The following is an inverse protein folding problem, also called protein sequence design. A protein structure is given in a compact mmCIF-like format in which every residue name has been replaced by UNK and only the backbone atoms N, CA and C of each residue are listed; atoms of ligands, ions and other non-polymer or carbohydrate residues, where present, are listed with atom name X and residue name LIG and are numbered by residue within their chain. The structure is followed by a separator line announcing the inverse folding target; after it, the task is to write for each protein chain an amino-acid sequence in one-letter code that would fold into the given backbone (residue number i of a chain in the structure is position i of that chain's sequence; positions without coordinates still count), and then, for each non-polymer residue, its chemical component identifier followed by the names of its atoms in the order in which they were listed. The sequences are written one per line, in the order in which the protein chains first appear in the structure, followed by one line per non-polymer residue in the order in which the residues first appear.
data_IF_755335354589
#
_entry.id   IF_755335354589
#
_cell.length_a   1.000
_cell.length_b   1.000
_cell.length_c   1.000
_cell.angle_alpha   90.00
_cell.angle_beta   90.00
_cell.angle_gamma   90.00
#
_symmetry.space_group_name_H-M   'P 1'
#
loop_
_entity.id
_entity.type
_entity.pdbx_description
1 polymer ?
#
# COMPACT_ATOMS: atom_id res chain seq x y z
N UNK A 1 10.08 -3.43 -49.97
CA UNK A 1 8.93 -4.48 -50.65
C UNK A 1 8.11 -5.28 -49.97
N UNK A 2 7.21 -5.02 -50.84
CA UNK A 2 5.99 -4.69 -50.60
C UNK A 2 5.34 -5.89 -50.73
N UNK A 3 4.52 -6.71 -49.63
CA UNK A 3 3.72 -7.82 -49.89
C UNK A 3 2.69 -7.64 -49.75
N UNK A 4 1.68 -6.97 -50.05
CA UNK A 4 0.12 -7.67 -50.74
C UNK A 4 -0.86 -7.69 -49.53
N UNK A 5 -2.13 -7.40 -48.89
CA UNK A 5 -3.13 -7.85 -48.49
C UNK A 5 -3.98 -8.71 -49.78
N UNK A 6 -4.52 -10.12 -49.51
CA UNK A 6 -5.86 -10.07 -49.56
C UNK A 6 -6.36 -10.82 -48.81
N UNK A 7 -7.99 -10.33 -48.73
CA UNK A 7 -9.07 -11.30 -47.20
C UNK A 7 -9.13 -12.48 -47.83
N UNK A 8 -9.75 -13.23 -47.33
CA UNK A 8 -10.96 -14.35 -47.11
C UNK A 8 -12.21 -13.98 -46.26
N UNK A 9 -12.79 -14.12 -47.06
CA UNK A 9 -14.97 -13.75 -46.13
C UNK A 9 -14.47 -15.11 -45.65
N UNK A 10 -15.62 -15.24 -44.53
CA UNK A 10 -16.73 -15.55 -44.24
C UNK A 10 -17.07 -17.37 -44.41
N UNK A 11 -17.66 -18.18 -43.33
CA UNK A 11 -18.55 -18.33 -43.40
C UNK A 11 -19.21 -18.99 -41.82
N UNK A 12 -20.19 -19.24 -41.39
CA UNK A 12 -20.77 -19.32 -40.25
C UNK A 12 -21.31 -21.09 -40.20
N UNK A 13 -21.17 -21.61 -39.29
CA UNK A 13 -21.78 -22.52 -38.81
C UNK A 13 -22.05 -23.14 -37.35
N UNK A 14 -23.10 -23.33 -36.65
CA UNK A 14 -23.49 -23.90 -35.50
C UNK A 14 -22.53 -24.98 -35.23
N UNK A 15 -22.04 -25.13 -34.29
CA UNK A 15 -22.33 -26.74 -33.18
C UNK A 15 -21.98 -26.59 -31.48
N UNK A 16 -23.37 -26.71 -31.66
CA UNK A 16 -23.85 -27.23 -29.78
C UNK A 16 -23.72 -28.47 -29.90
N UNK A 17 -23.32 -28.51 -28.61
CA UNK A 17 -23.33 -30.08 -28.12
C UNK A 17 -21.92 -29.38 -26.84
N UNK A 18 -22.08 -29.66 -25.68
CA UNK A 18 -22.81 -30.25 -24.70
C UNK A 18 -22.30 -30.51 -22.97
N UNK A 19 -22.90 -29.94 -22.02
CA UNK A 19 -22.35 -30.20 -21.11
C UNK A 19 -21.17 -31.04 -20.35
N UNK A 20 -20.50 -31.00 -19.57
CA UNK A 20 -19.35 -31.57 -18.93
C UNK A 20 -18.71 -30.00 -18.31
N UNK A 21 -17.96 -30.03 -17.55
CA UNK A 21 -18.12 -30.37 -15.88
C UNK A 21 -17.37 -29.11 -14.79
N UNK A 22 -17.66 -29.05 -13.63
CA UNK A 22 -16.66 -28.55 -12.80
C UNK A 22 -16.89 -26.68 -12.78
N UNK A 23 -17.06 -26.04 -11.95
CA UNK A 23 -16.14 -26.00 -10.51
C UNK A 23 -14.91 -26.27 -10.46
N UNK A 24 -14.20 -25.31 -11.24
CA UNK A 24 -13.05 -24.87 -10.82
C UNK A 24 -12.87 -24.02 -9.85
N UNK A 25 -13.04 -25.31 -8.64
CA UNK A 25 -12.32 -24.90 -7.62
C UNK A 25 -10.61 -24.08 -7.37
N UNK A 26 -11.15 -22.49 -7.08
CA UNK A 26 -9.81 -22.02 -6.97
C UNK A 26 -8.87 -23.01 -5.83
N UNK A 27 -7.82 -23.52 -6.39
CA UNK A 27 -7.21 -24.15 -5.18
C UNK A 27 -6.45 -22.50 -4.83
N UNK A 28 -7.08 -22.45 -3.29
CA UNK A 28 -6.35 -21.29 -2.50
C UNK A 28 -4.77 -21.83 -2.82
N UNK A 29 -3.79 -20.74 -3.63
CA UNK A 29 -2.19 -21.11 -3.72
C UNK A 29 -2.36 -20.72 -2.49
N UNK A 30 -1.75 -21.86 -1.52
CA UNK A 30 -1.26 -21.51 -0.50
C UNK A 30 -0.06 -20.79 -0.36
N UNK A 31 -0.55 -19.43 0.13
CA UNK A 31 1.23 -18.32 0.40
C UNK A 31 2.31 -19.25 1.13
N UNK A 32 2.95 -19.41 0.23
CA UNK A 32 4.23 -19.96 1.06
C UNK A 32 5.38 -18.69 1.07
N UNK A 33 5.22 -18.67 2.39
CA UNK A 33 6.40 -17.21 2.50
C UNK A 33 7.64 -17.23 2.32
N UNK A 34 8.57 -16.76 1.59
CA UNK A 34 10.10 -17.21 1.47
C UNK A 34 10.92 -17.33 2.77
N UNK A 35 11.97 -18.02 2.44
CA UNK A 35 12.76 -18.26 3.92
C UNK A 35 13.80 -16.85 3.91
N UNK A 36 13.31 -16.31 5.55
CA UNK A 36 14.04 -14.90 5.46
C UNK A 36 14.65 -15.23 6.97
N UNK A 37 15.60 -15.22 6.82
CA UNK A 37 16.90 -14.79 8.38
C UNK A 37 15.51 -13.72 9.32
N UNK A 38 15.59 -14.68 10.56
CA UNK A 38 14.81 -13.47 11.31
C UNK A 38 15.14 -13.51 12.76
N UNK A 39 16.89 -14.05 12.79
CA UNK A 39 17.64 -13.16 14.17
C UNK A 39 18.40 -11.81 13.48
N UNK A 40 17.97 -11.30 14.65
CA UNK A 40 18.65 -9.67 14.93
C UNK A 40 20.01 -9.79 13.85
N UNK A 41 20.32 -8.63 12.94
CA UNK A 41 21.61 -8.74 12.86
C UNK A 41 22.63 -7.86 13.75
N UNK A 42 24.10 -8.40 13.76
CA UNK A 42 24.98 -7.66 14.54
C UNK A 42 24.85 -6.18 13.29
N UNK A 43 24.96 -4.73 13.74
CA UNK A 43 24.87 -3.56 13.11
C UNK A 43 26.54 -3.58 13.00
N UNK A 44 27.19 -3.20 11.70
CA UNK A 44 28.17 -2.62 11.73
C UNK A 44 29.15 -1.60 11.42
N UNK A 45 30.08 -1.12 11.31
CA UNK A 45 30.27 0.02 9.84
C UNK A 45 30.27 -0.72 8.64
N UNK A 46 30.65 -2.00 8.45
CA UNK A 46 30.70 -2.34 7.35
C UNK A 46 28.96 -2.68 6.46
N UNK A 47 28.25 -2.84 7.14
CA UNK A 47 26.65 -2.65 7.06
C UNK A 47 25.83 -1.73 7.13
N UNK A 48 25.97 -0.77 8.10
CA UNK A 48 25.13 0.17 8.46
C UNK A 48 24.29 1.29 7.36
N UNK A 49 24.80 1.16 6.16
CA UNK A 49 24.58 2.20 5.33
C UNK A 49 23.35 0.93 5.08
N UNK A 50 23.20 -0.33 4.64
CA UNK A 50 22.17 -1.25 4.60
C UNK A 50 20.93 -1.49 4.65
N UNK A 51 21.80 -1.51 6.16
CA UNK A 51 20.51 -1.94 7.27
C UNK A 51 19.59 -0.43 7.47
N UNK A 52 20.45 1.14 7.35
CA UNK A 52 19.54 2.17 7.57
C UNK A 52 18.87 2.26 6.05
N UNK A 53 19.17 2.39 4.76
CA UNK A 53 18.55 1.88 3.94
C UNK A 53 17.35 1.07 3.69
N UNK A 54 17.39 -0.28 4.58
CA UNK A 54 16.26 -1.11 4.83
C UNK A 54 15.26 -0.58 5.99
N UNK A 55 15.94 -0.36 6.54
CA UNK A 55 15.06 0.55 7.72
C UNK A 55 13.98 1.40 7.49
N UNK A 56 14.81 2.37 6.28
CA UNK A 56 14.18 3.78 5.80
C UNK A 56 13.30 3.29 4.69
N UNK A 57 13.36 1.88 3.47
CA UNK A 57 12.34 1.32 3.22
C UNK A 57 11.41 1.09 3.57
N UNK A 58 11.39 0.51 5.03
CA UNK A 58 10.11 -0.33 5.42
C UNK A 58 9.65 0.78 6.09
N UNK A 59 9.63 2.23 6.70
CA UNK A 59 9.01 3.21 7.40
C UNK A 59 8.73 4.42 5.91
N UNK A 60 9.89 4.95 5.91
CA UNK A 60 9.22 5.48 4.78
C UNK A 60 8.98 5.55 3.22
N UNK A 61 8.67 4.52 3.11
CA UNK A 61 7.91 3.82 1.85
C UNK A 61 6.64 4.13 1.40
N UNK A 62 5.79 4.28 3.11
CA UNK A 62 4.38 4.89 3.04
C UNK A 62 3.90 6.54 2.66
N UNK A 63 5.24 7.43 2.83
CA UNK A 63 5.20 8.83 2.70
C UNK A 63 4.99 9.51 1.82
N UNK A 64 5.12 8.82 0.42
CA UNK A 64 4.93 9.29 -0.84
C UNK A 64 3.42 9.93 -0.90
N UNK A 65 3.69 10.98 -0.88
CA UNK A 65 2.16 11.94 -1.21
C UNK A 65 1.78 11.95 -2.59
N UNK A 66 1.07 10.92 -3.20
CA UNK A 66 0.17 11.38 -4.10
C UNK A 66 -0.18 12.35 -4.12
N UNK A 67 -0.77 13.31 -5.55
CA UNK A 67 -1.87 14.40 -5.82
C UNK A 67 -3.07 14.16 -5.50
N UNK A 68 -3.65 15.69 -4.87
CA UNK A 68 -4.94 15.69 -4.11
C UNK A 68 -5.27 15.37 -3.37
N UNK A 69 -4.68 14.20 -2.36
CA UNK A 69 -4.67 13.98 -0.74
C UNK A 69 -3.88 13.00 -0.50
N UNK A 70 -3.06 12.82 0.79
CA UNK A 70 -1.88 12.56 1.14
C UNK A 70 -2.78 11.11 1.99
N UNK A 71 -3.00 9.96 0.94
CA UNK A 71 -3.36 8.48 1.16
C UNK A 71 -1.81 8.17 1.37
N UNK A 72 -1.13 7.87 2.75
CA UNK A 72 -0.16 7.30 2.96
C UNK A 72 0.08 5.88 2.98
N UNK A 73 -1.53 5.28 2.61
CA UNK A 73 -0.98 3.90 2.03
C UNK A 73 -0.88 3.87 0.48
N UNK A 74 0.31 4.08 0.24
CA UNK A 74 1.15 3.71 -0.90
C UNK A 74 1.50 2.29 -0.44
N UNK A 75 0.87 1.09 -0.23
CA UNK A 75 1.33 -0.02 -0.78
C UNK A 75 2.31 -0.23 -1.96
N UNK A 76 3.79 0.24 -2.15
CA UNK A 76 4.17 0.71 -2.74
C UNK A 76 4.83 -0.58 -3.12
N UNK A 77 4.66 -1.62 -4.10
CA UNK A 77 4.96 -2.61 -4.84
C UNK A 77 6.35 -2.04 -5.20
N UNK A 78 7.33 -2.05 -4.31
CA UNK A 78 8.64 -1.44 -4.36
C UNK A 78 9.79 -2.15 -5.79
N UNK A 79 10.09 -1.48 -7.01
CA UNK A 79 10.32 -1.75 -7.79
C UNK A 79 10.22 -1.46 -9.48
N UNK A 80 9.58 0.04 -9.17
CA UNK A 80 9.54 0.65 -10.65
C UNK A 80 9.05 1.98 -9.95
N UNK A 81 9.18 3.16 -11.75
CA UNK A 81 9.32 4.61 -11.41
C UNK A 81 7.45 4.34 -11.92
N UNK A 82 7.01 3.17 -11.37
CA UNK A 82 5.42 3.27 -11.26
C UNK A 82 4.77 2.34 -10.83
N UNK A 83 4.42 3.60 -9.60
CA UNK A 83 3.76 3.55 -8.51
C UNK A 83 2.05 3.12 -8.37
N UNK A 84 1.60 1.95 -7.75
CA UNK A 84 0.10 1.64 -8.29
C UNK A 84 -0.68 2.27 -7.16
N UNK A 85 -1.15 2.58 -6.87
CA UNK A 85 -1.87 3.17 -5.34
C UNK A 85 -3.07 2.47 -5.38
N UNK A 86 -3.22 1.26 -4.75
CA UNK A 86 -3.60 0.23 -4.99
C UNK A 86 -5.12 0.17 -3.96
N UNK A 87 -4.88 1.15 -2.82
CA UNK A 87 -5.93 1.52 -1.84
C UNK A 87 -7.17 2.27 -2.61
N UNK A 88 -6.41 3.42 -3.51
CA UNK A 88 -7.61 4.16 -4.04
C UNK A 88 -8.06 3.59 -5.16
N UNK A 89 -7.80 2.81 -5.98
CA UNK A 89 -7.65 2.10 -7.12
C UNK A 89 -9.14 1.42 -6.76
N UNK A 90 -8.66 0.85 -5.46
CA UNK A 90 -9.75 -0.31 -4.59
C UNK A 90 -11.21 0.39 -4.11
N UNK A 91 -10.78 1.78 -3.64
CA UNK A 91 -11.25 2.29 -3.18
C UNK A 91 -12.80 3.02 -4.23
N UNK A 92 -12.23 3.35 -5.07
CA UNK A 92 -12.67 4.01 -6.01
C UNK A 92 -13.32 2.82 -6.89
N UNK A 93 -12.76 1.49 -6.95
CA UNK A 93 -13.46 0.42 -7.51
C UNK A 93 -15.03 0.00 -6.88
N UNK A 94 -14.90 0.37 -5.45
CA UNK A 94 -15.81 -0.44 -4.72
C UNK A 94 -16.79 0.38 -4.75
N UNK A 95 -16.62 2.15 -4.63
CA UNK A 95 -17.30 2.99 -4.79
C UNK A 95 -18.39 2.54 -5.79
N UNK A 96 -17.84 2.70 -7.14
CA UNK A 96 -18.32 2.15 -8.52
C UNK A 96 -19.17 1.04 -8.38
N UNK A 97 -19.08 -0.22 -7.82
CA UNK A 97 -19.49 -1.28 -7.78
C UNK A 97 -21.06 -0.73 -6.68
N UNK A 98 -20.73 0.07 -5.65
CA UNK A 98 -21.70 0.14 -4.64
C UNK A 98 -23.06 0.96 -5.41
N UNK A 99 -22.39 2.11 -5.99
CA UNK A 99 -23.44 3.13 -7.11
C UNK A 99 -24.37 2.16 -8.12
N UNK A 100 -23.77 1.29 -8.42
CA UNK A 100 -24.26 0.40 -9.52
C UNK A 100 -25.76 -0.43 -8.75
N UNK A 101 -25.19 -1.21 -7.62
CA UNK A 101 -25.40 -1.83 -7.06
C UNK A 101 -26.53 -1.39 -6.43
N UNK A 102 -26.59 -0.22 -6.42
CA UNK A 102 -27.73 0.64 -5.64
C UNK A 102 -29.52 0.31 -6.18
N UNK A 103 -30.01 -0.39 -4.65
CA UNK A 103 -32.00 -0.81 -5.01
C UNK A 103 -32.63 0.39 -5.29
N UNK A 104 -33.44 0.09 -5.72
CA UNK A 104 -34.36 1.25 -6.51
C UNK A 104 -34.39 2.09 -4.62
N UNK A 105 -34.99 3.84 -4.78
CA UNK A 105 -34.83 4.21 -3.96
C UNK A 105 -36.18 4.26 -3.13
N UNK A 106 -36.99 3.71 -3.13
CA UNK A 106 -38.31 2.78 -2.65
C UNK A 106 -38.44 1.45 -2.37
N UNK A 107 -36.89 0.93 -2.08
CA UNK A 107 -37.03 -0.72 -1.36
C UNK A 107 -36.02 -0.38 -0.26
N UNK A 108 -37.33 -1.08 1.06
CA UNK A 108 -36.80 -1.40 1.99
C UNK A 108 -36.03 -2.47 2.35
N UNK A 109 -34.71 -2.46 1.78
CA UNK A 109 -33.54 -3.58 2.06
C UNK A 109 -33.07 -3.30 3.47
N UNK A 110 -32.48 -4.81 4.19
CA UNK A 110 -31.83 -4.14 5.36
C UNK A 110 -30.50 -4.23 5.39
N UNK A 111 -29.37 -5.42 4.37
CA UNK A 111 -28.27 -5.60 3.86
C UNK A 111 -28.42 -6.13 2.08
N UNK A 112 -27.59 -6.23 1.50
CA UNK A 112 -27.50 -5.92 0.29
C UNK A 112 -25.64 -6.40 -0.22
N UNK A 113 -25.68 -7.30 -1.28
CA UNK A 113 -24.46 -7.84 -1.71
C UNK A 113 -24.73 -7.46 -3.37
N UNK A 114 -23.73 -6.81 -3.49
CA UNK A 114 -23.21 -6.49 -4.76
C UNK A 114 -22.39 -7.24 -5.12
N UNK A 115 -22.13 -7.91 -6.49
CA UNK A 115 -20.57 -8.07 -7.30
C UNK A 115 -21.14 -7.99 -8.68
N UNK A 116 -19.94 -7.11 -8.89
CA UNK A 116 -19.51 -6.52 -10.02
C UNK A 116 -17.92 -7.05 -11.11
N UNK A 117 -18.01 -7.25 -11.93
CA UNK A 117 -17.06 -7.64 -12.38
C UNK A 117 -16.62 -6.61 -14.17
N UNK A 118 -15.86 -5.80 -13.90
CA UNK A 118 -15.33 -4.60 -15.02
C UNK A 118 -13.87 -5.50 -15.70
N UNK A 119 -13.96 -5.60 -16.75
CA UNK A 119 -12.70 -5.23 -17.76
C UNK A 119 -11.83 -4.90 -17.69
N UNK A 120 -10.41 -4.94 -17.32
CA UNK A 120 -9.36 -3.57 -17.90
C UNK A 120 -9.38 -3.27 -19.05
N UNK A 121 -8.75 -2.29 -19.03
CA UNK A 121 -8.29 -1.17 -20.50
C UNK A 121 -7.74 -2.16 -21.16
N UNK A 122 -6.45 -2.88 -21.28
CA UNK A 122 -6.10 -3.65 -21.80
C UNK A 122 -6.39 -4.90 -22.02
N UNK A 123 -6.05 -5.99 -20.96
CA UNK A 123 -6.12 -6.82 -20.73
C UNK A 123 -6.79 -7.81 -19.43
N UNK A 124 -7.79 -8.53 -19.25
CA UNK A 124 -8.04 -9.14 -17.37
C UNK A 124 -9.36 -8.88 -16.92
N UNK A 125 -9.29 -8.75 -15.80
CA UNK A 125 -10.69 -8.36 -15.34
C UNK A 125 -10.46 -8.13 -13.53
N UNK A 126 -11.14 -7.24 -13.30
CA UNK A 126 -11.23 -6.81 -11.39
C UNK A 126 -12.92 -7.34 -11.84
N UNK A 127 -13.13 -8.31 -10.22
CA UNK A 127 -14.04 -9.00 -9.41
C UNK A 127 -14.07 -8.46 -8.53
N UNK A 128 -15.23 -7.59 -8.32
CA UNK A 128 -15.80 -6.55 -7.00
C UNK A 128 -17.07 -7.14 -6.71
N UNK A 129 -17.01 -7.87 -5.37
CA UNK A 129 -18.10 -8.34 -4.21
C UNK A 129 -17.94 -7.50 -3.36
N UNK A 130 -19.17 -6.82 -3.25
CA UNK A 130 -19.16 -5.82 -1.81
C UNK A 130 -20.71 -6.60 -0.65
N UNK A 131 -20.67 -6.41 0.84
CA UNK A 131 -21.46 -6.75 1.01
C UNK A 131 -21.70 -5.15 2.35
N UNK A 132 -22.86 -4.63 1.73
CA UNK A 132 -23.27 -3.38 2.73
C UNK A 132 -24.00 -4.00 4.38
N UNK A 133 -23.93 -3.86 5.49
CA UNK A 133 -24.53 -4.36 7.10
C UNK A 133 -25.73 -3.17 6.68
N UNK A 134 -25.99 -2.35 6.70
CA UNK A 134 -26.62 -1.23 6.99
C UNK A 134 -27.38 -0.39 5.55
N UNK A 135 -28.69 -0.66 5.42
CA UNK A 135 -29.26 0.32 4.70
C UNK A 135 -29.66 1.83 4.65
N UNK A 136 -29.32 2.15 5.89
CA UNK A 136 -29.14 3.68 6.22
C UNK A 136 -29.07 4.68 5.36
N UNK A 137 -27.97 3.95 4.35
CA UNK A 137 -27.11 5.07 3.50
C UNK A 137 -28.03 4.94 1.79
N UNK A 138 -29.01 4.25 1.49
CA UNK A 138 -29.30 3.98 0.15
C UNK A 138 -29.21 5.47 -0.72
N UNK A 139 -29.64 6.48 -0.11
CA UNK A 139 -29.33 8.29 -0.71
C UNK A 139 -28.09 8.62 -0.19
N UNK A 140 -26.91 8.84 0.62
CA UNK A 140 -26.01 9.34 1.04
C UNK A 140 -24.95 8.86 0.42
N UNK A 141 -24.42 7.61 -0.23
CA UNK A 141 -23.17 7.21 -1.02
C UNK A 141 -22.44 6.72 0.17
N UNK A 142 -22.38 7.09 1.51
CA UNK A 142 -21.97 6.37 2.76
C UNK A 142 -21.74 5.33 3.05
N UNK A 143 -20.38 4.73 3.00
CA UNK A 143 -20.59 3.79 3.58
C UNK A 143 -20.68 3.14 5.28
N UNK A 144 -20.86 2.33 5.56
CA UNK A 144 -21.30 2.11 7.39
C UNK A 144 -19.90 1.56 7.93
N UNK A 145 -20.31 1.54 8.99
CA UNK A 145 -19.47 0.47 9.44
C UNK A 145 -19.92 -1.13 9.48
N UNK A 146 -19.19 -1.69 9.27
CA UNK A 146 -19.51 -3.16 8.81
C UNK A 146 -19.82 -3.72 7.43
N UNK A 147 -19.33 -2.63 6.34
CA UNK A 147 -19.30 -3.20 5.48
C UNK A 147 -18.31 -3.18 5.11
N UNK A 148 -18.13 -4.75 3.94
CA UNK A 148 -17.19 -4.88 3.80
C UNK A 148 -17.12 -5.15 1.89
N UNK A 149 -16.00 -5.22 1.61
CA UNK A 149 -15.52 -5.43 0.29
C UNK A 149 -14.54 -6.24 -0.26
N UNK A 150 -14.70 -7.25 -1.22
CA UNK A 150 -13.52 -8.11 -2.08
C UNK A 150 -13.15 -7.40 -2.97
N UNK A 151 -11.48 -7.20 -3.56
CA UNK A 151 -11.59 -6.92 -4.68
C UNK A 151 -10.62 -8.23 -5.21
N UNK A 152 -10.83 -8.55 -6.31
CA UNK A 152 -9.80 -9.54 -7.61
C UNK A 152 -9.40 -9.37 -8.67
N UNK A 153 -8.38 -8.80 -8.32
CA UNK A 153 -7.55 -8.74 -9.92
C UNK A 153 -7.12 -9.88 -10.76
N UNK A 154 -7.47 -10.28 -11.93
CA UNK A 154 -7.25 -11.68 -12.37
C UNK A 154 -6.92 -11.47 -13.78
N UNK A 155 -5.49 -10.92 -13.59
CA UNK A 155 -4.06 -10.39 -14.82
C UNK A 155 -4.43 -8.98 -15.39
N UNK A 156 -4.94 -8.21 -14.42
CA UNK A 156 -5.88 -6.93 -15.27
C UNK A 156 -4.35 -5.93 -15.41
N UNK A 157 -4.23 -5.86 -16.74
CA UNK A 157 -3.47 -4.84 -17.43
C UNK A 157 -4.43 -3.40 -17.10
N UNK A 158 -3.89 -2.46 -16.56
CA UNK A 158 -4.43 -0.79 -17.31
C UNK A 158 -3.70 -0.32 -18.35
N UNK A 159 -2.58 -0.95 -19.08
CA UNK A 159 -2.18 -0.74 -20.24
C UNK A 159 -1.35 -1.52 -20.89
N UNK A 160 -0.42 -1.24 -22.00
CA UNK A 160 0.18 -2.24 -22.32
C UNK A 160 1.06 -3.28 -22.08
N UNK A 161 1.80 -2.51 -20.75
CA UNK A 161 3.00 -3.43 -20.24
C UNK A 161 2.68 -4.28 -18.77
N UNK A 162 2.31 -3.47 -17.92
CA UNK A 162 2.26 -3.68 -16.39
C UNK A 162 0.74 -5.13 -15.76
N UNK A 163 0.81 -5.44 -15.57
CA UNK A 163 -0.26 -6.29 -15.01
C UNK A 163 -0.35 -6.69 -13.47
N UNK A 164 -1.49 -6.50 -13.09
CA UNK A 164 -1.60 -6.82 -11.36
C UNK A 164 -2.73 -8.38 -11.37
N UNK A 165 -2.32 -9.01 -10.24
CA UNK A 165 -3.03 -10.16 -10.12
C UNK A 165 -3.53 -10.41 -8.27
N UNK A 166 -4.35 -11.15 -7.73
CA UNK A 166 -4.10 -11.26 -6.23
C UNK A 166 -5.84 -11.02 -6.36
N UNK A 167 -5.96 -10.31 -4.31
CA UNK A 167 -7.30 -9.70 -4.04
C UNK A 167 -7.30 -9.00 -2.99
N UNK A 168 -7.53 -8.23 -2.91
CA UNK A 168 -7.84 -6.83 -1.67
C UNK A 168 -9.03 -6.90 -0.81
N UNK A 169 -9.06 -7.53 0.42
CA UNK A 169 -10.50 -7.43 1.32
C UNK A 169 -10.21 -6.47 1.83
N UNK A 170 -11.58 -5.10 2.09
CA UNK A 170 -11.35 -4.16 3.56
C UNK A 170 -12.79 -4.71 4.06
N UNK A 171 -12.57 -4.24 5.06
CA UNK A 171 -13.82 -3.88 6.10
C UNK A 171 -13.81 -2.70 6.84
N UNK A 172 -14.72 -1.92 7.13
CA UNK A 172 -15.19 -0.71 7.35
C UNK A 172 -15.33 -0.86 9.00
N UNK A 173 -14.91 0.30 9.92
CA UNK A 173 -15.23 -0.06 11.36
C UNK A 173 -15.83 1.09 11.46
N UNK A 174 -16.02 2.05 11.14
CA UNK A 174 -16.53 3.43 11.14
C UNK A 174 -17.13 3.81 9.97
N UNK A 175 -18.63 4.65 9.90
CA UNK A 175 -19.21 4.86 8.89
C UNK A 175 -18.44 6.12 8.11
N UNK A 176 -18.52 6.36 6.80
CA UNK A 176 -17.57 7.25 6.09
C UNK A 176 -18.00 7.83 4.50
N UNK A 177 -17.54 8.73 4.34
CA UNK A 177 -18.02 9.49 3.10
C UNK A 177 -17.29 9.24 2.28
N UNK A 178 -16.83 8.59 0.87
CA UNK A 178 -16.29 8.74 0.39
C UNK A 178 -15.44 9.86 -0.40
N UNK A 179 -16.58 10.92 -0.31
CA UNK A 179 -16.56 12.26 -0.99
C UNK A 179 -15.61 13.37 -0.18
N UNK A 180 -15.38 12.87 1.03
CA UNK A 180 -14.61 13.16 2.01
C UNK A 180 -13.06 13.02 1.64
N UNK A 181 -12.78 12.04 0.88
CA UNK A 181 -11.39 11.84 0.41
C UNK A 181 -10.98 12.34 -1.17
N UNK A 182 -12.04 13.58 -1.21
CA UNK A 182 -12.20 14.24 -2.72
C UNK A 182 -11.88 15.45 -2.15
N UNK A 183 -12.92 15.65 -0.92
CA UNK A 183 -12.62 17.06 -0.66
C UNK A 183 -12.76 16.86 0.93
N UNK A 184 -11.27 17.32 1.73
CA UNK A 184 -11.97 17.32 3.12
C UNK A 184 -12.67 18.52 3.76
N UNK A 185 -13.31 19.63 3.24
CA UNK A 185 -13.77 20.64 3.47
C UNK A 185 -14.89 20.34 3.92
N UNK A 186 -15.36 18.87 3.39
CA UNK A 186 -16.92 18.30 4.05
C UNK A 186 -17.29 18.12 4.87
N UNK A 187 -15.68 17.81 5.53
CA UNK A 187 -15.45 17.43 7.08
C UNK A 187 -16.06 18.44 8.25
N UNK A 188 -17.28 18.39 8.45
CA UNK A 188 -17.43 19.47 9.78
C UNK A 188 -18.49 18.47 10.78
N UNK A 189 -17.56 18.52 11.77
CA UNK A 189 -16.42 19.14 12.64
C UNK A 189 -15.83 18.51 11.89
N UNK A 190 -15.82 17.23 11.91
CA UNK A 190 -14.79 16.22 12.64
C UNK A 190 -14.80 15.10 11.77
N UNK A 191 -14.09 13.95 11.31
CA UNK A 191 -14.61 12.88 10.17
C UNK A 191 -13.68 11.84 10.68
N UNK A 192 -13.66 10.47 11.00
CA UNK A 192 -13.52 9.22 11.19
C UNK A 192 -12.82 8.10 10.36
N UNK A 193 -12.20 7.88 9.27
CA UNK A 193 -11.93 6.07 8.73
C UNK A 193 -11.21 5.33 9.65
N UNK A 194 -11.79 4.34 9.88
CA UNK A 194 -11.45 2.98 10.35
C UNK A 194 -11.66 2.02 9.35
N UNK A 195 -10.35 1.26 8.84
CA UNK A 195 -10.75 0.27 8.29
C UNK A 195 -9.49 -1.46 8.17
N UNK A 196 -9.63 -1.74 7.95
CA UNK A 196 -8.56 -3.31 7.92
C UNK A 196 -8.94 -4.14 6.43
N UNK A 197 -7.80 -3.76 6.12
CA UNK A 197 -7.38 -4.18 4.70
C UNK A 197 -6.54 -5.72 4.65
N UNK A 198 -6.69 -6.71 4.01
CA UNK A 198 -6.05 -8.05 3.87
C UNK A 198 -5.51 -8.20 2.27
N UNK A 199 -4.23 -8.32 1.88
CA UNK A 199 -3.88 -8.66 0.94
C UNK A 199 -3.34 -9.84 1.26
N UNK A 200 -4.32 -10.72 -0.24
CA UNK A 200 -4.42 -12.03 -0.48
C UNK A 200 -2.97 -11.98 -1.77
N UNK A 201 -2.04 -12.34 -1.98
CA UNK A 201 -1.07 -12.58 -2.89
C UNK A 201 -0.85 -11.25 -3.88
N UNK A 202 -1.06 -10.65 -3.76
CA UNK A 202 -0.99 -9.31 -4.81
C UNK A 202 -0.13 -9.31 -5.40
N UNK A 203 -0.04 -9.65 -7.01
CA UNK A 203 1.82 -9.06 -7.30
C UNK A 203 1.52 -8.90 -8.85
N UNK A 204 2.19 -7.52 -8.94
CA UNK A 204 2.46 -6.89 -9.84
C UNK A 204 3.53 -7.51 -10.64
N UNK A 205 3.27 -7.39 -12.34
CA UNK A 205 4.21 -7.73 -13.17
C UNK A 205 4.40 -6.63 -14.17
N UNK A 206 5.57 -6.34 -14.31
CA UNK A 206 5.97 -5.53 -15.35
C UNK A 206 6.77 -6.07 -16.31
N UNK A 207 6.63 -5.44 -17.34
CA UNK A 207 7.40 -6.08 -19.28
C UNK A 207 8.13 -6.61 -19.21
N UNK A 208 9.27 -6.10 -18.67
CA UNK A 208 10.75 -6.71 -18.27
C UNK A 208 10.78 -8.17 -17.56
N UNK A 209 9.77 -8.38 -16.99
CA UNK A 209 9.73 -9.75 -16.44
C UNK A 209 10.10 -9.64 -14.56
N UNK A 210 10.10 -8.47 -14.70
CA UNK A 210 10.04 -8.19 -12.88
C UNK A 210 8.84 -8.62 -12.24
N UNK A 211 8.47 -9.34 -11.03
CA UNK A 211 7.08 -8.89 -9.87
C UNK A 211 7.56 -8.98 -8.71
N UNK A 212 6.89 -8.36 -8.17
CA UNK A 212 6.73 -7.96 -6.76
C UNK A 212 5.46 -8.07 -6.18
N UNK A 213 5.40 -9.33 -4.86
CA UNK A 213 4.24 -9.77 -4.67
C UNK A 213 4.24 -9.09 -2.74
N UNK A 214 2.91 -8.58 -2.81
CA UNK A 214 2.76 -8.36 -1.74
C UNK A 214 1.41 -9.50 -0.69
N UNK A 215 1.63 -10.05 0.13
CA UNK A 215 0.72 -10.51 1.39
C UNK A 215 0.63 -10.31 2.30
N UNK A 216 -0.31 -9.82 3.60
CA UNK A 216 -0.66 -9.52 4.77
C UNK A 216 -1.88 -8.98 5.14
N UNK A 217 -1.50 -8.58 6.23
CA UNK A 217 -3.21 -7.41 6.59
C UNK A 217 -2.60 -6.03 7.12
N UNK A 218 -3.37 -5.03 6.59
CA UNK A 218 -3.06 -3.66 7.04
C UNK A 218 -4.52 -3.29 7.86
N UNK A 219 -4.19 -2.57 9.25
CA UNK A 219 -5.65 -1.47 9.95
C UNK A 219 -5.18 -0.24 9.68
N UNK A 220 -6.04 0.93 8.99
CA UNK A 220 -5.77 1.96 8.96
C UNK A 220 -6.84 2.65 9.79
N UNK A 221 -6.68 3.81 10.70
CA UNK A 221 -7.36 4.74 11.68
C UNK A 221 -6.92 6.28 10.82
N UNK A 222 -7.57 6.85 10.35
CA UNK A 222 -7.55 8.10 9.70
C UNK A 222 -8.85 9.31 10.66
N UNK A 223 -8.32 10.29 10.71
CA UNK A 223 -8.71 11.50 11.35
C UNK A 223 -8.21 12.72 10.47
N UNK A 224 -9.57 13.37 10.28
CA UNK A 224 -9.57 14.77 9.23
C UNK A 224 -10.44 15.49 10.17
N UNK A 225 -9.72 16.73 9.92
CA UNK A 225 -10.01 18.15 10.35
C UNK A 225 -9.87 19.19 9.87
N UNK A 226 -10.62 20.37 9.78
CA UNK A 226 -10.36 20.98 8.98
C UNK A 226 -8.55 21.86 8.68
N UNK A 227 -7.86 21.86 9.42
CA UNK A 227 -6.29 22.03 10.24
C UNK A 227 -5.62 21.06 9.89
N UNK A 228 -5.85 19.99 10.24
CA UNK A 228 -4.81 18.82 10.74
C UNK A 228 -5.23 17.33 9.78
N UNK A 229 -4.93 16.35 9.34
CA UNK A 229 -5.37 14.94 8.97
C UNK A 229 -3.97 14.27 9.86
N UNK A 230 -4.70 12.96 10.48
CA UNK A 230 -4.40 12.00 11.55
C UNK A 230 -4.08 10.63 10.67
N UNK A 231 -3.32 9.77 10.18
CA UNK A 231 -3.64 8.73 9.94
C UNK A 231 -2.75 8.15 10.92
N UNK A 232 -3.25 6.92 11.32
CA UNK A 232 -2.23 5.26 12.08
C UNK A 232 -2.64 4.18 10.91
N UNK A 233 -1.40 3.74 11.00
CA UNK A 233 -1.85 2.23 9.83
C UNK A 233 -0.59 1.54 10.43
N UNK A 234 -1.75 0.26 10.98
CA UNK A 234 -0.68 -1.43 11.67
C UNK A 234 -0.49 -2.12 10.85
N UNK A 235 0.39 -2.93 11.20
CA UNK A 235 -0.22 -4.20 10.71
C UNK A 235 0.65 -5.42 11.45
N UNK A 236 -0.14 -6.56 11.86
CA UNK A 236 0.71 -7.66 12.03
C UNK A 236 1.51 -8.24 11.60
N UNK A 237 1.23 -8.49 10.66
CA UNK A 237 2.06 -9.41 8.95
C UNK A 237 2.37 -8.64 8.11
N UNK A 238 3.11 -8.33 7.03
CA UNK A 238 3.01 -7.97 6.30
C UNK A 238 4.28 -8.07 5.35
N UNK A 239 4.34 -9.19 3.57
CA UNK A 239 5.00 -9.74 3.35
C UNK A 239 5.37 -8.65 1.99
N UNK A 240 6.53 -9.04 1.93
CA UNK A 240 7.01 -8.14 0.42
C UNK A 240 8.08 -9.09 -0.28
N UNK A 241 8.17 -9.42 -1.30
CA UNK A 241 8.85 -9.91 -2.12
C UNK A 241 8.98 -9.98 -3.41
N UNK A 242 10.28 -10.38 -4.55
CA UNK A 242 10.03 -9.91 -5.76
C UNK A 242 10.87 -10.85 -6.51
N UNK A 243 10.79 -10.82 -7.62
CA UNK A 243 11.67 -11.60 -8.70
C UNK A 243 13.19 -11.79 -8.78
N UNK A 244 13.44 -11.03 -8.54
CA UNK A 244 14.97 -10.51 -8.00
C UNK A 244 15.70 -11.37 -7.25
N UNK A 245 14.68 -11.90 -5.94
CA UNK A 245 15.05 -12.33 -4.60
C UNK A 245 14.78 -11.73 -3.44
N UNK A 246 14.64 -10.26 -3.19
CA UNK A 246 14.45 -9.60 -2.52
C UNK A 246 13.03 -10.31 -1.60
N UNK A 247 13.32 -10.20 -0.60
CA UNK A 247 11.90 -10.59 0.23
C UNK A 247 12.48 -9.77 1.86
N UNK A 248 10.89 -8.90 2.29
CA UNK A 248 11.18 -8.41 3.05
C UNK A 248 9.43 -8.73 4.03
N UNK A 249 9.79 -9.11 5.34
CA UNK A 249 8.87 -9.23 6.44
C UNK A 249 8.63 -8.02 7.41
N UNK A 250 7.61 -7.26 7.65
CA UNK A 250 7.52 -6.80 8.19
C UNK A 250 6.58 -7.37 9.59
N UNK A 251 6.70 -7.14 10.77
CA UNK A 251 6.16 -7.55 11.75
C UNK A 251 5.67 -6.44 13.37
N UNK A 252 4.86 -6.20 13.68
CA UNK A 252 4.43 -5.13 14.99
C UNK A 252 4.73 -3.45 14.34
N UNK A 253 3.93 -3.68 12.89
CA UNK A 253 4.00 -2.36 12.40
C UNK A 253 3.01 -1.37 13.05
N UNK A 254 3.24 -0.27 13.24
CA UNK A 254 2.37 1.15 13.93
C UNK A 254 3.21 2.27 13.51
N UNK A 255 2.47 2.84 12.54
CA UNK A 255 2.70 3.99 11.65
C UNK A 255 2.17 4.95 12.01
N UNK A 256 2.43 6.17 12.73
CA UNK A 256 1.27 7.42 12.97
C UNK A 256 1.97 8.65 12.23
N UNK A 257 0.84 9.04 11.16
CA UNK A 257 1.37 10.34 9.78
C UNK A 257 0.58 11.69 10.98
N UNK A 258 1.07 12.47 10.72
CA UNK A 258 0.27 13.71 10.77
C UNK A 258 0.74 14.79 9.91
N UNK A 259 -0.42 15.17 9.14
CA UNK A 259 0.20 16.68 8.84
C UNK A 259 -0.68 17.75 9.31
N UNK A 260 -0.26 18.76 9.37
CA UNK A 260 -0.79 20.17 9.57
C UNK A 260 -0.96 21.16 8.54
N UNK A 261 -2.13 21.33 7.31
CA UNK A 261 -2.18 21.53 6.33
C UNK A 261 -2.24 23.36 6.34
N UNK A 262 -2.43 23.86 7.77
CA UNK A 262 -2.15 25.43 7.61
C UNK A 262 -0.68 25.67 7.86
N UNK A 263 0.53 24.74 8.44
CA UNK A 263 1.28 24.94 8.54
C UNK A 263 2.44 24.37 7.34
N UNK A 264 1.55 23.51 6.63
CA UNK A 264 2.82 22.91 5.71
C UNK A 264 3.28 22.29 6.10
N UNK A 265 3.08 21.67 7.29
CA UNK A 265 4.41 20.09 8.00
C UNK A 265 3.54 19.07 8.01
N UNK A 266 4.45 17.81 8.15
CA UNK A 266 4.31 16.71 8.72
C UNK A 266 5.16 16.03 9.96
N UNK A 267 4.72 15.15 10.56
CA UNK A 267 5.04 14.06 11.90
C UNK A 267 5.14 12.82 11.01
N UNK A 268 5.94 11.74 11.56
CA UNK A 268 5.99 10.98 11.29
C UNK A 268 6.84 9.70 12.35
N UNK A 269 5.68 9.16 12.72
CA UNK A 269 5.97 8.05 13.88
C UNK A 269 5.79 7.01 13.81
N UNK A 270 7.10 6.14 13.73
CA UNK A 270 7.05 4.63 13.94
C UNK A 270 7.63 3.75 13.81
N UNK A 271 6.76 2.27 14.55
CA UNK A 271 7.72 1.00 14.92
C UNK A 271 7.33 0.11 13.92
N UNK A 272 8.87 -0.53 13.67
CA UNK A 272 8.06 -2.04 13.15
C UNK A 272 9.45 -3.09 13.45
N UNK A 273 9.22 -4.71 13.10
CA UNK A 273 10.19 -5.05 13.34
C UNK A 273 10.74 -5.51 11.71
N UNK A 274 11.41 -5.75 11.04
CA UNK A 274 11.83 -6.00 9.43
C UNK A 274 12.58 -7.22 9.83
N UNK A 275 12.53 -8.04 8.79
CA UNK A 275 13.49 -9.38 8.27
C UNK A 275 13.34 -9.11 7.03
N UNK A 276 14.77 -8.81 6.54
CA UNK A 276 15.27 -8.84 5.00
C UNK A 276 16.37 -9.49 4.71
N UNK A 277 16.03 -10.21 3.75
CA UNK A 277 17.17 -10.63 2.51
C UNK A 277 18.16 -9.93 2.37
N UNK A 278 18.10 -8.66 1.91
CA UNK A 278 19.51 -7.87 2.12
C UNK A 278 20.32 -7.97 3.03
N UNK A 279 19.40 -7.27 4.27
CA UNK A 279 20.47 -7.31 5.35
C UNK A 279 20.60 -8.70 6.25
N UNK A 280 20.11 -9.89 5.24
CA UNK A 280 20.78 -11.66 5.99
C UNK A 280 19.98 -11.78 7.45
N UNK A 281 19.01 -10.66 7.59
CA UNK A 281 18.55 -11.06 9.15
C UNK A 281 17.17 -9.97 9.51
N UNK A 282 17.03 -9.88 10.82
CA UNK A 282 16.06 -8.89 11.31
C UNK A 282 16.81 -7.41 11.86
N UNK A 283 15.86 -6.51 12.17
CA UNK A 283 16.39 -4.92 12.94
C UNK A 283 14.94 -4.83 13.42
N UNK A 284 14.73 -4.05 14.58
CA UNK A 284 13.91 -3.31 15.21
C UNK A 284 14.17 -1.81 14.79
N UNK A 285 12.99 -1.06 14.47
CA UNK A 285 13.15 0.18 13.45
C UNK A 285 12.47 1.06 14.45
N UNK A 286 12.54 1.95 14.95
CA UNK A 286 11.97 3.49 15.48
C UNK A 286 11.60 4.49 15.36
N UNK A 287 11.06 5.01 14.03
CA UNK A 287 11.35 6.46 13.70
C UNK A 287 10.64 7.44 14.29
N UNK A 288 10.91 9.11 14.51
CA UNK A 288 10.46 10.04 15.04
C UNK A 288 10.92 11.05 14.47
N UNK A 289 10.06 11.25 12.40
CA UNK A 289 10.88 12.49 11.25
C UNK A 289 9.64 13.03 11.28
N UNK A 290 10.07 13.72 11.04
CA UNK A 290 9.61 15.60 10.33
C UNK A 290 9.47 16.35 9.29
N UNK A 291 8.99 16.68 8.71
CA UNK A 291 9.29 18.02 7.68
C UNK A 291 8.30 19.20 7.32
N UNK A 292 8.92 19.25 6.35
CA UNK A 292 7.87 20.75 5.92
C UNK A 292 7.67 20.53 4.75
N UNK A 293 6.61 20.83 3.50
CA UNK A 293 6.52 20.76 2.66
C UNK A 293 6.55 21.97 1.90
N UNK A 294 7.61 21.85 1.40
CA UNK A 294 8.39 23.14 0.46
C UNK A 294 8.36 23.05 -0.68
N UNK A 295 7.05 23.69 -1.63
CA UNK A 295 7.56 23.56 -3.10
C UNK A 295 5.83 22.64 -3.87
N UNK A 296 4.84 22.21 -2.51
CA UNK A 296 3.98 21.44 -2.79
C UNK A 296 3.51 21.73 -3.98
N UNK A 297 3.75 21.73 -5.48
CA UNK A 297 3.00 21.26 -6.75
C UNK A 297 2.26 20.58 -7.03
N UNK A 298 0.97 19.99 -7.18
CA UNK A 298 0.05 19.50 -7.74
C UNK A 298 0.66 18.10 -9.22
N UNK A 299 1.00 19.38 -9.40
CA UNK A 299 2.42 18.78 -11.20
C UNK A 299 3.87 18.35 -11.03
N UNK A 300 4.66 18.16 -9.40
CA UNK A 300 6.09 18.10 -9.72
C UNK A 300 5.90 17.57 -8.31
N UNK A 301 6.06 16.25 -8.83
CA UNK A 301 6.78 15.44 -7.36
C UNK A 301 8.00 14.97 -7.47
N UNK A 302 8.40 15.68 -6.45
CA UNK A 302 10.25 15.37 -5.44
C UNK A 302 9.64 14.76 -4.56
N UNK A 303 10.13 13.62 -4.41
CA UNK A 303 10.38 12.54 -3.10
C UNK A 303 10.71 14.11 -1.65
N UNK A 304 9.83 14.14 -0.82
CA UNK A 304 9.82 15.42 0.02
C UNK A 304 10.95 14.44 1.39
N UNK A 305 11.87 13.49 1.56
CA UNK A 305 12.40 13.39 2.56
C UNK A 305 12.07 13.79 3.56
N UNK A 306 11.88 12.99 5.16
CA UNK A 306 12.50 14.16 5.95
C UNK A 306 13.46 15.00 6.48
N UNK A 307 13.33 16.54 7.05
CA UNK A 307 14.16 17.59 6.98
C UNK A 307 14.61 17.88 8.45
N UNK A 308 13.90 16.61 9.23
CA UNK A 308 14.53 16.72 10.54
C UNK A 308 13.78 15.38 10.97
N UNK A 309 14.21 14.98 12.39
CA UNK A 309 13.85 13.99 13.23
C UNK A 309 15.46 13.12 13.16
N UNK A 310 14.65 11.68 13.65
CA UNK A 310 15.72 10.58 14.21
C UNK A 310 15.18 9.32 13.55
N UNK A 311 16.03 8.47 13.12
CA UNK A 311 15.54 7.06 13.36
C UNK A 311 16.50 6.14 13.88
N UNK A 312 16.31 5.06 14.72
CA UNK A 312 16.54 4.39 15.54
C UNK A 312 16.44 2.99 14.91
N UNK A 313 17.35 2.37 15.01
CA UNK A 313 17.99 0.63 14.88
C UNK A 313 18.50 -0.08 15.52
N UNK A 314 17.79 -0.93 16.25
CA UNK A 314 18.41 -1.74 17.15
C UNK A 314 18.82 -3.70 16.12
N UNK A 315 19.57 -3.89 16.38
CA UNK A 315 20.31 -5.32 16.06
C UNK A 315 20.66 -5.89 17.27
N UNK A 316 21.67 -7.24 16.71
CA UNK A 316 22.28 -7.97 18.02
C UNK A 316 23.14 -7.44 18.87
N UNK A 317 22.92 -6.88 20.12
CA UNK A 317 23.95 -6.01 20.57
C UNK A 317 24.48 -4.85 19.65
N UNK A 318 23.95 -3.98 19.25
CA UNK A 318 24.20 -3.26 18.35
C UNK A 318 23.15 -1.74 18.38
N UNK A 319 23.45 -0.96 18.62
CA UNK A 319 22.31 0.13 17.62
C UNK A 319 22.78 1.01 16.71
N UNK A 320 22.13 1.48 15.70
CA UNK A 320 22.33 2.91 14.83
C UNK A 320 21.49 3.98 14.80
N UNK A 321 21.68 4.93 15.12
CA UNK A 321 21.04 6.20 15.36
C UNK A 321 21.06 6.93 14.20
N UNK A 322 20.19 6.96 12.90
CA UNK A 322 20.39 8.03 11.78
C UNK A 322 19.63 9.48 12.44
N UNK A 323 19.88 10.33 12.74
CA UNK A 323 20.18 11.86 12.81
C UNK A 323 19.63 12.91 11.44
N UNK A 324 18.59 12.86 11.11
CA UNK A 324 18.36 13.87 9.49
C UNK A 324 18.29 15.51 9.81
N UNK A 325 18.36 16.00 9.24
CA UNK A 325 19.29 17.81 8.99
C UNK A 325 19.06 17.89 7.80
N UNK A 326 17.74 18.00 7.11
CA UNK A 326 17.70 18.72 5.96
C UNK A 326 18.31 17.22 5.15
N UNK A 327 18.59 18.27 3.86
CA UNK A 327 19.51 16.94 2.92
C UNK A 327 20.30 15.14 3.50
N UNK A 328 20.46 15.34 4.71
CA UNK A 328 21.92 14.60 5.16
C UNK A 328 20.98 13.92 6.76
N UNK A 329 21.93 12.77 6.66
CA UNK A 329 21.57 12.04 7.69
C UNK A 329 22.92 11.45 8.40
N UNK A 330 23.47 12.03 9.53
CA UNK A 330 24.43 11.71 10.28
C UNK A 330 24.31 10.12 11.23
N UNK A 331 24.95 9.26 10.70
CA UNK A 331 24.77 8.12 11.19
C UNK A 331 25.54 8.11 12.58
N UNK A 332 25.09 7.21 13.48
CA UNK A 332 26.10 7.09 14.55
C UNK A 332 25.87 5.48 14.90
N UNK A 333 26.50 5.37 15.24
CA UNK A 333 26.84 3.47 14.97
C UNK A 333 27.27 3.13 17.17
N UNK A 334 26.73 2.41 17.43
CA UNK A 334 26.86 1.55 18.43
C UNK A 334 27.15 0.17 18.57
N UNK A 335 28.43 -0.15 18.35
CA UNK A 335 28.80 -1.50 17.48
C UNK A 335 28.67 -2.50 18.40
N UNK A 336 28.21 -2.50 19.66
CA UNK A 336 28.67 -3.18 21.20
C UNK A 336 27.87 -3.06 22.38
N UNK A 337 26.50 -2.33 21.96
CA UNK A 337 25.35 -1.76 22.73
C UNK A 337 26.11 -1.41 23.67
N UNK A 338 26.72 -0.67 24.40
CA UNK A 338 27.32 -0.29 25.32
C UNK A 338 26.66 1.16 26.14
N UNK A 339 25.70 1.37 24.93
CA UNK A 339 25.43 2.85 25.24
C UNK A 339 25.72 4.25 24.28
N UNK A 340 27.10 3.97 23.79
CA UNK A 340 28.24 5.28 23.78
C UNK A 340 28.57 4.64 21.97
N UNK A 341 27.98 5.70 20.88
CA UNK A 341 28.82 6.03 19.62
C UNK A 341 30.02 5.38 19.21
N UNK A 342 30.55 4.42 18.81
CA UNK A 342 31.15 4.18 18.47
C UNK A 342 32.22 4.43 16.77
N UNK A 343 31.24 4.90 15.99
CA UNK A 343 31.73 5.46 14.65
C UNK A 343 30.46 6.48 14.14
N UNK A 344 30.79 7.43 13.89
CA UNK A 344 30.15 8.26 12.97
C UNK A 344 30.31 8.80 11.75
N UNK A 345 28.95 8.41 10.57
CA UNK A 345 28.98 8.96 9.25
C UNK A 345 27.90 9.64 8.66
N UNK A 346 28.81 10.71 7.77
CA UNK A 346 27.48 11.67 7.07
C UNK A 346 27.07 10.85 5.91
N UNK A 347 26.32 10.47 5.58
CA UNK A 347 25.55 10.60 4.41
C UNK A 347 24.44 11.57 3.83
N UNK A 348 23.74 11.09 2.28
CA UNK A 348 22.35 11.89 2.12
C UNK A 348 21.84 10.93 1.59
N UNK A 349 20.09 11.43 1.65
CA UNK A 349 18.81 10.41 1.34
C UNK A 349 19.63 10.11 -0.35
N UNK A 350 20.24 10.72 -1.28
CA UNK A 350 20.74 10.18 -2.40
C UNK A 350 21.70 9.28 -2.35
N UNK A 351 22.60 8.60 -1.30
CA UNK A 351 23.61 7.59 -0.63
C UNK A 351 22.81 6.51 -0.63
N UNK A 352 21.35 6.73 0.47
CA UNK A 352 20.59 5.27 0.37
C UNK A 352 20.42 4.38 -0.41
#
# INVERSE_FOLDING_TARGET
MPHLYRPVAASCALLALGSLAGCGGGGDGGFSAPNINTALVQITSANQEEVVAVAYDSVGGSSETAGELPLPIGIVAAGGSDKVQLLDIALAQVDRALRRGKPAADATVSAYTVSDSVQCDYRGSISISANVASADSFDTEIWSSGDTATIVFNNCAFDAGDSVSGSIGITLHSDFDPAVLDNPELCTPDCSVSMSISINNFTVSSTDGWTATVHGDLALDRTITPTTISETTSSNSLWFFSSDGFAMHLSGLETTNAMDVSQLTYSYDSTVTVASTAIDGSINVSAQLSGTLSGFSYDTYTANDPNSGTLTITGANSQLTANVSGDTLTLLLDSDGDGNDDEMTTITWTQL
#
